data_IF_110251818422
#
_entry.id   IF_110251818422
#
_cell.length_a   1.000
_cell.length_b   1.000
_cell.length_c   1.000
_cell.angle_alpha   90.00
_cell.angle_beta   90.00
_cell.angle_gamma   90.00
#
_symmetry.space_group_name_H-M   'P 1'
#
loop_
_entity.id
_entity.type
_entity.pdbx_description
1 polymer ?
#
# COMPACT_ATOMS: atom_id res chain seq x y z
N UNK A 1 -10.22 -7.03 40.95
CA UNK A 1 -10.67 -6.57 39.76
C UNK A 1 -9.95 -5.26 39.55
N UNK A 2 -9.16 -5.10 38.55
CA UNK A 2 -8.57 -3.77 38.10
C UNK A 2 -9.07 -3.62 37.18
N UNK A 3 -9.89 -2.06 37.15
CA UNK A 3 -10.53 -1.56 35.97
C UNK A 3 -10.17 -1.57 34.10
N UNK A 4 -10.12 -2.05 33.49
CA UNK A 4 -9.43 -1.80 32.20
C UNK A 4 -9.94 -0.36 31.48
N UNK A 5 -8.99 0.72 31.43
CA UNK A 5 -9.45 1.51 30.86
C UNK A 5 -9.53 1.56 29.63
N UNK A 6 -10.76 2.07 29.28
CA UNK A 6 -11.02 2.24 27.80
C UNK A 6 -10.83 3.77 27.44
N UNK A 7 -10.08 3.65 25.89
CA UNK A 7 -9.15 4.58 25.30
C UNK A 7 -9.89 4.59 23.78
N UNK A 8 -10.20 5.27 23.40
CA UNK A 8 -10.95 5.37 22.10
C UNK A 8 -10.13 6.51 21.50
N UNK A 9 -9.67 5.77 20.18
CA UNK A 9 -9.32 5.91 19.06
C UNK A 9 -10.44 7.04 17.92
N UNK A 10 -9.91 8.26 17.80
CA UNK A 10 -10.77 8.91 16.83
C UNK A 10 -9.75 9.35 15.35
N UNK A 11 -10.35 9.46 14.62
CA UNK A 11 -9.85 9.61 13.08
C UNK A 11 -10.42 10.97 13.00
N UNK A 12 -10.12 11.66 12.02
CA UNK A 12 -10.53 13.12 11.13
C UNK A 12 -10.28 12.93 10.02
N UNK A 13 -10.82 13.37 9.13
CA UNK A 13 -10.55 13.51 7.44
C UNK A 13 -10.00 15.36 7.25
N UNK A 14 -8.57 15.93 7.98
CA UNK A 14 -9.25 17.60 8.10
C UNK A 14 -9.45 17.82 6.32
N UNK A 15 -10.84 17.76 6.25
CA UNK A 15 -11.18 18.97 4.98
C UNK A 15 -10.93 20.30 5.31
N UNK A 16 -9.81 20.98 4.42
CA UNK A 16 -9.36 22.43 4.19
C UNK A 16 -11.33 23.33 3.83
N UNK A 17 -12.25 22.93 4.36
CA UNK A 17 -13.31 24.07 3.72
C UNK A 17 -15.06 23.03 3.77
N UNK A 18 -15.52 23.19 5.20
CA UNK A 18 -16.90 23.53 5.72
C UNK A 18 -17.40 22.50 6.27
N UNK A 19 -17.36 22.28 7.66
CA UNK A 19 -18.91 21.17 9.03
C UNK A 19 -19.65 20.11 8.19
N UNK A 20 -19.08 19.50 8.57
CA UNK A 20 -20.16 18.03 8.19
C UNK A 20 -21.20 18.10 9.72
N UNK A 21 -22.20 17.83 9.92
CA UNK A 21 -23.73 17.78 10.94
C UNK A 21 -23.64 16.17 11.40
N UNK A 22 -23.09 15.51 12.20
CA UNK A 22 -23.65 14.65 12.70
C UNK A 22 -23.98 14.42 14.09
N UNK A 23 -25.41 14.15 14.16
CA UNK A 23 -26.11 14.43 15.24
C UNK A 23 -26.01 12.86 16.52
N UNK A 24 -25.38 14.09 17.61
CA UNK A 24 -25.43 13.29 18.52
C UNK A 24 -26.13 14.14 19.53
N UNK A 25 -27.62 13.30 19.80
CA UNK A 25 -28.40 13.94 21.02
C UNK A 25 -28.05 14.24 21.94
N UNK A 26 -27.72 15.55 22.19
CA UNK A 26 -26.98 15.77 23.70
C UNK A 26 -27.34 17.87 23.48
N UNK A 27 -27.99 18.54 24.50
CA UNK A 27 -28.36 19.62 24.17
C UNK A 27 -27.02 20.87 23.98
N UNK A 28 -26.74 21.51 23.36
CA UNK A 28 -25.25 22.69 22.88
C UNK A 28 -26.27 23.88 22.93
N UNK A 29 -26.01 24.87 23.20
CA UNK A 29 -26.14 26.27 23.24
C UNK A 29 -26.20 27.02 21.45
N UNK A 30 -26.58 27.70 21.42
CA UNK A 30 -26.79 28.45 19.68
C UNK A 30 -25.88 29.13 19.57
N UNK A 31 -24.77 29.04 18.54
CA UNK A 31 -24.45 30.15 17.44
C UNK A 31 -24.82 30.45 15.68
N UNK A 32 -24.76 31.32 15.79
CA UNK A 32 -25.10 32.14 14.57
C UNK A 32 -25.49 31.40 13.29
N UNK A 33 -26.65 31.20 12.38
CA UNK A 33 -26.85 31.44 11.37
C UNK A 33 -25.62 31.77 10.15
N UNK A 34 -25.38 31.23 9.28
CA UNK A 34 -24.94 32.06 7.97
C UNK A 34 -25.47 31.05 6.58
N UNK A 35 -25.99 31.71 5.49
CA UNK A 35 -26.29 30.51 4.57
C UNK A 35 -24.71 30.66 3.22
N UNK A 36 -24.51 29.56 2.61
CA UNK A 36 -23.94 29.17 1.98
C UNK A 36 -24.00 28.44 0.69
N UNK A 37 -23.87 28.39 -0.13
CA UNK A 37 -23.94 27.72 -1.68
C UNK A 37 -23.58 26.29 -2.29
N UNK A 38 -24.23 25.34 -2.89
CA UNK A 38 -23.44 24.33 -3.66
C UNK A 38 -21.92 24.63 -4.06
N UNK A 39 -20.88 23.99 -3.11
CA UNK A 39 -19.41 24.04 -3.87
C UNK A 39 -19.16 22.46 -4.10
N UNK A 40 -18.20 22.39 -4.99
CA UNK A 40 -17.64 21.02 -5.16
C UNK A 40 -16.17 21.08 -4.66
N UNK A 41 -16.16 20.21 -3.74
CA UNK A 41 -14.84 19.94 -2.58
C UNK A 41 -13.89 19.41 -3.96
N UNK A 42 -12.87 20.27 -3.87
CA UNK A 42 -11.40 19.86 -4.29
C UNK A 42 -10.46 20.06 -2.98
N UNK A 43 -9.88 18.62 -3.08
CA UNK A 43 -8.75 18.93 -2.07
C UNK A 43 -7.94 17.70 -1.83
N UNK A 44 -6.62 17.74 -1.60
CA UNK A 44 -5.69 16.07 -1.20
C UNK A 44 -6.17 15.77 0.26
N UNK A 45 -6.26 14.76 0.45
CA UNK A 45 -6.77 13.81 1.58
C UNK A 45 -5.58 13.10 2.15
N UNK A 46 -4.89 13.20 3.31
CA UNK A 46 -4.00 12.46 4.15
C UNK A 46 -4.43 12.03 4.82
N UNK A 47 -4.03 10.68 5.18
CA UNK A 47 -4.07 9.59 6.37
C UNK A 47 -3.63 10.30 7.85
N UNK A 48 -5.01 10.53 8.58
CA UNK A 48 -4.11 11.28 10.45
C UNK A 48 -4.81 10.63 10.98
N UNK A 49 -4.28 9.56 12.09
CA UNK A 49 -4.67 8.89 13.73
C UNK A 49 -4.70 10.57 14.17
N UNK A 50 -5.48 10.38 14.98
CA UNK A 50 -5.86 11.51 16.22
C UNK A 50 -5.74 10.49 17.66
N UNK A 51 -4.83 11.08 18.61
CA UNK A 51 -4.68 10.21 20.00
C UNK A 51 -4.90 10.95 21.00
N UNK A 52 -5.93 10.45 21.86
CA UNK A 52 -5.93 11.21 23.15
C UNK A 52 -5.85 9.86 24.70
N UNK A 53 -4.46 10.73 25.42
CA UNK A 53 -4.55 9.74 26.00
C UNK A 53 -5.19 9.89 27.30
N UNK A 54 -6.17 11.25 27.43
CA UNK A 54 -7.16 11.79 28.46
C UNK A 54 -8.21 11.41 27.99
N UNK A 55 -8.64 10.92 27.24
CA UNK A 55 -10.48 10.67 26.65
C UNK A 55 -11.20 10.30 27.74
N UNK A 56 -10.80 9.37 28.28
CA UNK A 56 -11.51 9.20 29.59
C UNK A 56 -10.69 8.79 30.73
N UNK A 57 -11.43 9.35 31.91
CA UNK A 57 -10.74 9.65 33.04
C UNK A 57 -11.65 9.34 34.11
N UNK A 58 -11.00 7.97 35.17
CA UNK A 58 -11.75 7.58 36.21
C UNK A 58 -12.88 7.24 35.49
N UNK A 59 -12.69 6.14 34.08
CA UNK A 59 -14.15 5.63 33.37
C UNK A 59 -15.01 6.52 33.38
N UNK A 60 -14.92 7.50 33.67
CA UNK A 60 -15.79 8.69 32.77
C UNK A 60 -15.11 9.24 31.14
N UNK A 61 -15.70 10.05 30.33
CA UNK A 61 -15.63 11.15 29.51
C UNK A 61 -14.99 12.24 29.66
N UNK A 62 -13.64 12.70 29.64
CA UNK A 62 -13.24 13.97 30.31
C UNK A 62 -13.73 14.94 29.48
N UNK A 63 -14.22 16.41 29.71
CA UNK A 63 -14.99 17.28 28.81
C UNK A 63 -14.32 17.81 27.86
N UNK A 64 -12.79 17.72 28.53
CA UNK A 64 -12.11 18.70 27.35
C UNK A 64 -10.68 17.80 27.43
N UNK A 65 -10.94 16.75 26.68
CA UNK A 65 -9.73 16.15 26.04
C UNK A 65 -8.70 16.40 24.79
N UNK A 66 -7.52 16.23 25.07
CA UNK A 66 -6.33 16.73 24.57
C UNK A 66 -5.77 15.75 23.39
N UNK A 67 -5.66 16.03 22.19
CA UNK A 67 -5.42 14.96 20.58
C UNK A 67 -4.28 15.54 20.35
N UNK A 68 -3.24 14.40 20.00
CA UNK A 68 -2.14 14.60 19.01
C UNK A 68 -2.46 14.09 17.56
N UNK A 69 -2.37 14.42 16.65
CA UNK A 69 -2.32 14.06 15.64
C UNK A 69 -0.84 14.02 14.45
N UNK A 70 -0.74 13.10 13.90
CA UNK A 70 0.42 12.44 13.25
C UNK A 70 0.00 12.14 12.08
N UNK A 71 0.27 12.76 10.77
CA UNK A 71 0.44 12.37 9.55
C UNK A 71 0.93 10.98 9.04
N UNK A 72 0.17 9.87 8.77
CA UNK A 72 0.93 8.75 8.54
C UNK A 72 0.82 8.05 7.17
N UNK A 73 0.01 9.05 6.16
CA UNK A 73 0.39 8.50 4.78
C UNK A 73 1.97 9.72 4.47
N UNK A 74 2.78 9.19 3.64
CA UNK A 74 4.05 10.44 2.83
C UNK A 74 3.22 11.94 2.03
N UNK A 75 2.56 10.76 1.56
CA UNK A 75 1.98 11.92 0.54
C UNK A 75 -0.08 11.93 0.62
N UNK A 76 -0.87 12.88 -0.62
CA UNK A 76 -2.02 12.19 -0.06
C UNK A 76 -2.04 11.32 -0.67
N UNK A 77 -3.45 10.41 -0.01
CA UNK A 77 -3.56 9.04 -0.22
C UNK A 77 -5.15 8.87 -0.96
N UNK A 78 -5.81 9.92 -1.30
CA UNK A 78 -6.90 10.18 -2.17
C UNK A 78 -7.12 11.77 -3.23
N UNK A 79 -6.69 11.54 -4.47
CA UNK A 79 -6.65 12.68 -5.11
C UNK A 79 -8.43 13.05 -5.74
N UNK A 80 -9.26 14.02 -5.95
CA UNK A 80 -10.19 14.43 -6.43
C UNK A 80 -11.51 14.27 -5.74
N UNK A 81 -12.57 15.26 -6.28
CA UNK A 81 -13.73 15.11 -5.53
C UNK A 81 -14.51 13.78 -5.98
N UNK A 82 -15.53 13.70 -4.63
CA UNK A 82 -16.34 12.90 -4.94
C UNK A 82 -17.70 13.05 -6.07
N UNK A 83 -17.65 12.32 -7.24
CA UNK A 83 -17.99 12.17 -8.33
C UNK A 83 -19.68 13.31 -7.74
N UNK A 84 -20.54 13.76 -8.54
CA UNK A 84 -21.57 14.58 -8.02
C UNK A 84 -22.59 13.29 -8.10
N UNK A 85 -23.59 12.54 -7.02
CA UNK A 85 -23.85 11.54 -6.68
C UNK A 85 -23.76 10.21 -6.49
N UNK A 86 -22.60 10.03 -7.00
CA UNK A 86 -21.67 8.77 -7.29
C UNK A 86 -21.87 8.51 -8.50
N UNK A 87 -22.42 9.61 -9.49
CA UNK A 87 -23.16 9.10 -10.88
C UNK A 87 -22.01 9.80 -12.28
N UNK A 88 -21.67 10.83 -11.66
CA UNK A 88 -21.22 11.43 -12.97
C UNK A 88 -19.87 12.21 -12.89
N UNK A 89 -18.82 11.42 -13.25
CA UNK A 89 -17.13 11.92 -13.16
C UNK A 89 -16.96 12.28 -14.94
N UNK A 90 -17.73 12.41 -15.62
CA UNK A 90 -18.07 12.98 -17.13
C UNK A 90 -17.35 14.44 -17.48
N UNK A 91 -17.20 15.44 -16.02
CA UNK A 91 -17.19 16.67 -15.27
C UNK A 91 -15.47 16.54 -14.40
N UNK A 92 -15.39 15.64 -14.56
CA UNK A 92 -14.56 15.59 -13.20
C UNK A 92 -14.86 15.18 -11.86
N UNK A 93 -13.98 14.27 -11.12
CA UNK A 93 -14.22 13.66 -9.47
C UNK A 93 -13.81 12.39 -9.68
N UNK A 94 -14.05 11.45 -8.53
CA UNK A 94 -13.59 10.12 -8.19
C UNK A 94 -14.41 9.73 -7.64
N UNK A 95 -14.79 7.68 -8.15
CA UNK A 95 -16.23 7.19 -8.08
C UNK A 95 -15.25 5.51 -7.22
N UNK A 96 -13.69 6.13 -6.53
CA UNK A 96 -13.10 5.08 -5.79
C UNK A 96 -13.33 5.55 -4.84
N UNK A 97 -14.76 4.90 -4.02
CA UNK A 97 -14.73 4.59 -2.50
C UNK A 97 -14.47 4.15 -1.99
N UNK A 98 -13.11 3.74 -2.43
CA UNK A 98 -12.15 2.67 -1.79
C UNK A 98 -11.74 3.54 -0.60
N UNK A 99 -12.11 4.38 0.30
CA UNK A 99 -11.56 4.77 1.32
C UNK A 99 -12.04 3.49 2.41
N UNK A 100 -10.81 2.59 2.63
CA UNK A 100 -10.60 1.61 3.09
C UNK A 100 -9.86 2.38 4.23
N UNK A 101 -10.40 2.25 5.41
CA UNK A 101 -9.42 2.80 6.87
C UNK A 101 -9.80 1.94 7.73
N UNK A 102 -8.73 1.29 8.44
CA UNK A 102 -9.15 0.43 9.76
C UNK A 102 -7.56 0.84 10.61
N UNK A 103 -7.95 1.15 11.77
CA UNK A 103 -7.01 1.03 12.79
C UNK A 103 -7.34 0.41 13.67
N UNK A 104 -6.01 -0.28 14.36
CA UNK A 104 -6.21 -1.11 15.38
C UNK A 104 -4.82 -1.06 16.31
N UNK A 105 -4.60 -1.26 17.61
CA UNK A 105 -3.75 -1.13 18.80
C UNK A 105 -3.16 -2.41 18.89
N UNK A 106 -1.88 -2.60 18.63
CA UNK A 106 -0.70 -3.64 18.94
C UNK A 106 -0.67 -3.52 20.57
N UNK A 107 0.15 -4.91 20.33
CA UNK A 107 0.09 -5.69 21.92
C UNK A 107 0.89 -4.47 23.10
N UNK A 108 1.08 -3.70 22.32
CA UNK A 108 2.13 -2.54 23.21
C UNK A 108 1.55 -0.86 23.17
N UNK A 109 0.14 -1.18 22.42
CA UNK A 109 -0.66 -0.11 22.21
C UNK A 109 -0.10 0.80 21.57
N UNK A 110 0.50 0.56 20.00
CA UNK A 110 0.75 1.33 19.30
C UNK A 110 -0.05 1.16 18.20
N UNK A 111 -0.65 2.17 17.43
CA UNK A 111 -1.37 2.66 16.47
C UNK A 111 -1.13 1.20 15.31
N UNK A 112 -1.43 0.79 14.46
CA UNK A 112 -1.35 0.03 13.05
C UNK A 112 -3.03 0.63 12.15
N UNK A 113 -2.05 1.32 11.37
CA UNK A 113 -3.43 1.91 10.06
C UNK A 113 -3.00 1.39 8.85
N UNK A 114 -4.08 0.66 8.02
CA UNK A 114 -4.35 0.23 6.72
C UNK A 114 -5.07 1.55 6.21
N UNK A 115 -4.72 1.60 5.11
CA UNK A 115 -5.43 2.53 4.11
C UNK A 115 -5.60 1.96 2.68
N UNK A 116 -6.67 2.54 1.96
CA UNK A 116 -6.01 2.35 0.63
C UNK A 116 -5.63 3.45 0.16
N UNK A 117 -4.89 3.30 -0.77
CA UNK A 117 -3.57 4.56 -1.64
C UNK A 117 -4.01 4.49 -3.18
N UNK A 118 -4.89 5.46 -3.65
CA UNK A 118 -5.15 5.88 -4.40
C UNK A 118 -4.76 6.63 -5.39
N UNK A 119 -3.77 7.25 -4.79
CA UNK A 119 -3.17 8.60 -5.10
C UNK A 119 -2.18 7.81 -6.24
N UNK A 120 -2.26 7.32 -7.57
CA UNK A 120 -1.51 6.91 -8.22
C UNK A 120 -2.22 7.20 -10.00
N UNK A 121 -0.81 7.34 -10.83
CA UNK A 121 -1.58 7.57 -12.70
C UNK A 121 -2.78 6.61 -12.69
N UNK A 122 -2.41 5.89 -11.96
CA UNK A 122 -4.10 4.38 -12.87
C UNK A 122 -5.12 4.18 -13.02
N UNK A 123 -5.76 5.62 -13.10
CA UNK A 123 -7.25 6.30 -13.32
C UNK A 123 -7.88 5.81 -14.81
N UNK A 124 -8.88 4.96 -13.75
CA UNK A 124 -9.65 4.57 -15.74
C UNK A 124 -11.42 4.91 -15.13
N UNK A 125 -12.15 5.75 -15.92
CA UNK A 125 -13.42 6.21 -15.36
C UNK A 125 -13.66 7.20 -14.61
N UNK A 126 -13.00 7.72 -13.63
CA UNK A 126 -12.96 8.39 -12.91
C UNK A 126 -12.97 7.22 -11.68
N UNK A 127 -11.89 6.22 -11.75
CA UNK A 127 -11.46 5.41 -10.43
C UNK A 127 -9.97 4.85 -10.37
N UNK A 128 -9.16 5.14 -9.53
CA UNK A 128 -8.13 5.23 -9.26
C UNK A 128 -7.80 3.57 -8.68
N UNK A 129 -7.00 2.89 -9.05
CA UNK A 129 -6.68 1.34 -8.63
C UNK A 129 -5.99 1.20 -7.57
N UNK A 130 -6.45 1.19 -6.21
CA UNK A 130 -5.82 1.48 -5.06
C UNK A 130 -4.85 0.43 -4.18
N UNK A 131 -3.43 0.90 -4.03
CA UNK A 131 -2.68 0.14 -3.25
C UNK A 131 -3.15 -0.22 -1.94
N UNK A 132 -3.23 -1.20 -1.06
CA UNK A 132 -3.31 -1.04 0.15
C UNK A 132 -2.35 -0.88 1.09
N UNK A 133 -2.00 0.18 1.94
CA UNK A 133 -1.29 0.67 2.30
C UNK A 133 -1.07 0.13 4.15
N UNK A 134 0.17 0.11 4.63
CA UNK A 134 -0.38 -0.20 6.10
C UNK A 134 1.21 0.77 6.71
N UNK A 135 0.59 1.09 8.10
CA UNK A 135 1.69 1.76 8.99
C UNK A 135 1.48 1.41 10.38
N UNK A 136 2.79 1.40 11.02
CA UNK A 136 2.93 1.35 12.63
C UNK A 136 3.37 1.94 13.11
N UNK A 137 3.08 2.72 14.49
CA UNK A 137 3.74 3.18 15.33
C UNK A 137 4.64 2.71 15.61
N UNK A 138 6.06 3.22 15.64
CA UNK A 138 7.41 2.47 15.83
C UNK A 138 8.06 3.21 17.15
N UNK A 139 7.53 4.40 17.52
CA UNK A 139 7.94 5.31 18.48
C UNK A 139 6.80 6.41 18.98
N UNK A 140 6.82 7.11 20.43
CA UNK A 140 6.32 7.92 21.22
C UNK A 140 5.32 7.57 21.60
N UNK A 141 3.98 8.03 22.27
CA UNK A 141 3.26 7.65 23.79
C UNK A 141 2.66 6.61 23.05
N UNK A 142 2.72 5.66 24.21
CA UNK A 142 1.56 4.28 24.23
C UNK A 142 0.27 4.47 24.65
N UNK A 143 -0.88 4.03 24.02
CA UNK A 143 -2.07 3.88 24.33
C UNK A 143 -2.03 3.20 25.71
N UNK A 144 -1.27 2.58 26.17
CA UNK A 144 -1.21 2.30 27.36
C UNK A 144 -0.31 2.65 28.77
N UNK A 145 -1.09 2.91 29.52
CA UNK A 145 -0.36 3.75 30.39
C UNK A 145 0.75 3.13 31.01
N UNK A 146 0.66 1.44 31.19
CA UNK A 146 2.04 0.78 31.84
C UNK A 146 3.49 0.53 30.67
N UNK A 147 2.98 0.97 29.87
CA UNK A 147 3.78 0.49 28.37
C UNK A 147 4.70 1.59 28.44
N UNK A 148 3.65 3.03 28.62
CA UNK A 148 4.07 4.40 28.52
C UNK A 148 4.85 4.34 27.16
N UNK A 149 6.09 4.40 26.40
CA UNK A 149 6.12 4.78 25.40
C UNK A 149 6.56 3.54 24.23
N UNK A 150 5.74 3.46 23.04
CA UNK A 150 6.28 2.18 21.85
C UNK A 150 7.63 2.56 21.85
N UNK A 151 8.67 1.45 21.49
CA UNK A 151 9.56 1.67 20.73
C UNK A 151 9.07 0.34 19.94
N UNK A 152 9.54 0.05 18.63
CA UNK A 152 9.06 -0.18 17.44
C UNK A 152 10.76 -0.56 16.70
N UNK A 153 10.95 -0.98 15.61
CA UNK A 153 12.04 -1.06 14.65
C UNK A 153 11.68 -0.39 13.68
N UNK A 154 12.86 0.49 13.17
CA UNK A 154 13.06 1.86 12.59
C UNK A 154 12.85 0.84 11.28
N UNK A 155 11.91 1.71 10.20
CA UNK A 155 11.76 1.76 8.63
C UNK A 155 12.90 0.91 7.84
N UNK A 156 12.46 -0.16 7.54
CA UNK A 156 13.62 -0.76 6.69
C UNK A 156 14.14 0.22 5.76
N UNK A 157 15.38 -0.34 5.56
CA UNK A 157 16.15 0.34 4.37
C UNK A 157 17.50 -0.18 3.40
N UNK A 158 16.94 -0.71 2.47
CA UNK A 158 17.87 -1.57 1.06
C UNK A 158 17.52 -2.65 0.83
N UNK A 159 16.89 -3.29 2.26
CA UNK A 159 16.67 -4.71 2.31
C UNK A 159 15.18 -5.19 3.40
N UNK A 160 14.51 -5.98 2.59
CA UNK A 160 13.53 -6.89 3.77
C UNK A 160 13.77 -8.50 3.31
N UNK A 161 13.18 -9.02 5.01
CA UNK A 161 12.76 -10.48 4.98
C UNK A 161 11.82 -10.69 4.60
N UNK A 162 11.46 -11.76 3.79
CA UNK A 162 9.76 -12.19 3.08
C UNK A 162 8.96 -12.24 4.76
N UNK A 163 7.76 -12.83 4.36
CA UNK A 163 6.65 -12.91 4.99
C UNK A 163 6.82 -14.62 5.59
N UNK A 164 7.00 -14.84 6.99
CA UNK A 164 7.04 -16.01 7.45
C UNK A 164 5.67 -17.09 6.88
N UNK A 165 4.86 -16.13 6.58
CA UNK A 165 3.28 -16.96 5.70
C UNK A 165 3.34 -16.54 4.28
N UNK A 166 3.05 -17.78 3.20
CA UNK A 166 2.69 -17.52 2.17
C UNK A 166 2.06 -18.43 1.66
N UNK A 167 0.45 -18.21 1.32
CA UNK A 167 -0.80 -18.75 0.50
C UNK A 167 -0.81 -17.73 -0.47
N UNK A 168 -1.92 -18.69 -1.25
CA UNK A 168 -2.83 -18.13 -2.14
C UNK A 168 -4.19 -17.70 -0.78
N UNK A 169 -4.82 -17.02 -1.13
CA UNK A 169 -6.24 -16.99 -0.04
C UNK A 169 -7.44 -16.50 -1.38
N UNK A 170 -8.38 -17.31 -1.41
CA UNK A 170 -9.54 -17.17 -2.44
C UNK A 170 -10.93 -18.09 -2.24
N UNK A 171 -12.16 -17.36 -2.35
CA UNK A 171 -13.12 -18.22 -1.87
C UNK A 171 -13.64 -18.40 -0.45
N UNK A 172 -13.12 -18.10 0.62
CA UNK A 172 -12.67 -18.50 1.73
C UNK A 172 -11.65 -19.68 2.43
N UNK A 173 -10.86 -19.88 1.19
CA UNK A 173 -10.00 -20.83 1.91
C UNK A 173 -8.86 -20.61 1.16
N UNK A 174 -7.59 -20.93 1.95
CA UNK A 174 -6.25 -20.77 2.04
C UNK A 174 -5.39 -21.72 1.44
N UNK A 175 -4.80 -21.93 0.50
CA UNK A 175 -4.20 -22.37 -0.12
C UNK A 175 -2.23 -22.78 0.35
N UNK A 176 -1.40 -23.16 0.78
CA UNK A 176 0.23 -22.96 0.87
C UNK A 176 0.78 -22.95 -0.31
N UNK A 177 1.79 -22.13 -0.20
CA UNK A 177 2.21 -22.04 -1.42
C UNK A 177 3.36 -23.18 -1.53
N UNK A 178 3.68 -23.33 -3.21
CA UNK A 178 5.15 -23.81 -3.44
C UNK A 178 6.41 -23.18 -3.23
N UNK A 179 7.48 -23.83 -2.78
CA UNK A 179 8.80 -23.14 -2.17
C UNK A 179 9.81 -22.34 -3.50
N UNK A 180 9.00 -22.03 -4.34
CA UNK A 180 9.11 -21.33 -5.46
C UNK A 180 8.63 -19.77 -5.26
N UNK A 181 7.48 -19.80 -4.89
CA UNK A 181 6.63 -18.76 -4.68
C UNK A 181 6.98 -17.74 -2.79
N UNK A 182 7.75 -18.55 -2.15
CA UNK A 182 8.27 -18.34 -0.98
C UNK A 182 9.62 -17.78 -0.85
N UNK A 183 9.30 -16.25 -0.79
CA UNK A 183 10.44 -15.20 -0.51
C UNK A 183 11.21 -15.42 0.86
N UNK A 184 12.19 -15.28 0.67
CA UNK A 184 13.18 -14.97 1.64
C UNK A 184 13.79 -13.69 2.38
N UNK A 185 13.95 -13.00 1.06
CA UNK A 185 14.04 -11.47 0.97
C UNK A 185 14.30 -10.91 -0.22
N UNK A 186 13.92 -9.21 -0.27
CA UNK A 186 14.35 -8.60 -1.35
C UNK A 186 15.16 -7.81 -1.05
N UNK A 187 16.51 -7.18 -1.46
CA UNK A 187 16.63 -6.00 -1.70
C UNK A 187 17.22 -5.09 -3.20
N UNK A 188 17.95 -3.69 -2.40
CA UNK A 188 18.31 -3.13 -3.62
C UNK A 188 19.44 -2.63 -3.69
N UNK A 189 20.61 -2.19 -4.82
CA UNK A 189 21.86 -1.90 -4.87
C UNK A 189 21.36 -0.65 -5.83
N UNK A 190 22.16 0.45 -5.71
CA UNK A 190 22.84 1.46 -6.90
C UNK A 190 24.26 1.10 -7.51
N UNK A 191 24.16 0.17 -8.35
CA UNK A 191 25.88 -0.36 -8.44
C UNK A 191 26.48 0.70 -9.87
N UNK A 192 26.16 1.70 -10.28
CA UNK A 192 26.52 2.72 -10.68
C UNK A 192 25.79 3.89 -11.10
N UNK A 193 25.77 4.99 -11.53
CA UNK A 193 24.89 5.91 -11.30
C UNK A 193 23.49 6.10 -12.49
N UNK A 194 23.76 4.66 -13.11
CA UNK A 194 22.95 4.33 -14.67
C UNK A 194 21.68 3.60 -14.50
N UNK A 195 22.04 2.39 -13.13
CA UNK A 195 21.46 1.27 -12.77
C UNK A 195 20.79 1.04 -11.37
N UNK A 196 19.78 0.69 -10.90
CA UNK A 196 19.53 0.32 -9.87
C UNK A 196 19.50 -1.46 -9.79
N UNK A 197 19.74 -1.89 -8.84
CA UNK A 197 20.06 -3.74 -9.29
C UNK A 197 18.97 -4.31 -7.81
N UNK A 198 17.68 -5.05 -8.06
CA UNK A 198 16.87 -5.74 -7.27
C UNK A 198 17.67 -7.12 -7.00
N UNK A 199 17.33 -7.43 -6.30
CA UNK A 199 17.54 -9.28 -5.91
C UNK A 199 16.31 -9.64 -5.06
N UNK A 200 15.89 -10.34 -5.47
CA UNK A 200 14.91 -11.07 -5.06
C UNK A 200 15.42 -12.71 -4.52
N UNK A 201 15.51 -13.52 -3.42
CA UNK A 201 16.00 -14.30 -2.92
C UNK A 201 14.76 -15.28 -2.51
N UNK A 202 14.03 -16.34 -3.04
CA UNK A 202 13.63 -17.45 -2.74
C UNK A 202 13.70 -18.66 -2.28
N UNK A 203 12.58 -19.56 -1.67
CA UNK A 203 13.22 -20.67 -0.62
C UNK A 203 13.67 -21.86 -1.81
N UNK A 204 13.29 -21.93 -3.18
CA UNK A 204 13.49 -22.72 -4.15
C UNK A 204 13.06 -22.86 -5.42
N UNK A 205 14.26 -22.30 -6.28
CA UNK A 205 14.29 -21.42 -7.75
C UNK A 205 14.40 -22.89 -8.53
N UNK A 206 14.53 -24.32 -8.33
CA UNK A 206 14.87 -25.56 -9.14
C UNK A 206 13.48 -25.60 -9.86
N UNK A 207 12.52 -24.76 -10.01
CA UNK A 207 11.45 -24.87 -10.73
C UNK A 207 10.32 -23.41 -10.68
N UNK A 208 10.35 -23.08 -12.03
CA UNK A 208 9.45 -22.04 -12.24
C UNK A 208 7.85 -22.23 -12.15
N UNK A 209 7.55 -23.99 -12.55
CA UNK A 209 6.18 -23.86 -12.75
C UNK A 209 5.09 -23.73 -11.32
N UNK A 210 4.24 -23.00 -11.03
CA UNK A 210 3.18 -22.54 -10.19
C UNK A 210 1.89 -23.34 -10.79
N UNK A 211 1.45 -24.20 -9.62
CA UNK A 211 0.09 -24.97 -9.37
C UNK A 211 -0.91 -23.97 -9.44
N UNK A 212 -1.69 -24.72 -10.64
CA UNK A 212 -3.24 -24.13 -11.06
C UNK A 212 -4.41 -24.00 -9.75
N UNK A 213 -3.97 -24.53 -8.69
CA UNK A 213 -4.64 -24.93 -7.14
C UNK A 213 -4.37 -23.25 -6.49
N UNK A 214 -3.08 -22.14 -7.10
CA UNK A 214 -2.73 -21.51 -6.39
C UNK A 214 -3.52 -19.77 -7.24
N UNK A 215 -4.33 -20.38 -7.84
CA UNK A 215 -5.34 -18.82 -8.93
C UNK A 215 -4.41 -18.98 -10.58
N UNK A 216 -3.84 -19.34 -10.62
CA UNK A 216 -3.18 -19.61 -11.60
C UNK A 216 -1.76 -20.53 -12.04
N UNK A 217 -1.53 -20.64 -13.21
CA UNK A 217 0.29 -21.08 -13.34
C UNK A 217 0.93 -20.53 -13.97
N UNK A 218 0.76 -19.03 -14.48
CA UNK A 218 1.74 -17.90 -14.44
C UNK A 218 2.14 -17.54 -13.11
N UNK A 219 3.78 -17.39 -13.25
CA UNK A 219 4.23 -17.17 -12.12
C UNK A 219 5.62 -15.90 -12.14
N UNK A 220 4.82 -14.83 -11.39
CA UNK A 220 5.84 -13.54 -11.24
C UNK A 220 6.31 -13.16 -10.14
N UNK A 221 7.40 -13.24 -10.18
CA UNK A 221 8.53 -12.80 -8.71
C UNK A 221 8.66 -11.19 -9.72
N UNK A 222 8.37 -10.15 -8.79
CA UNK A 222 8.60 -8.99 -9.38
C UNK A 222 9.00 -8.37 -7.88
N UNK A 223 9.43 -6.71 -8.05
CA UNK A 223 9.95 -6.24 -7.05
C UNK A 223 8.95 -4.38 -7.40
N UNK A 224 8.26 -3.92 -6.99
CA UNK A 224 7.47 -3.00 -6.97
C UNK A 224 7.89 -1.55 -5.80
N UNK A 225 7.95 -0.39 -6.43
CA UNK A 225 8.48 0.62 -5.40
C UNK A 225 7.39 1.81 -5.94
N UNK A 226 7.65 2.76 -5.11
CA UNK A 226 6.66 3.93 -5.26
C UNK A 226 7.79 5.63 -5.56
N UNK A 227 7.49 6.22 -6.58
CA UNK A 227 8.39 7.47 -6.81
C UNK A 227 7.21 8.67 -6.56
N UNK A 228 7.22 9.42 -5.51
CA UNK A 228 6.16 10.58 -5.32
C UNK A 228 6.74 11.51 -6.15
N UNK A 229 5.30 12.18 -7.42
CA UNK A 229 5.13 13.08 -8.08
C UNK A 229 4.83 14.85 -7.60
N UNK A 230 4.89 15.23 -7.84
CA UNK A 230 4.66 16.90 -6.86
C UNK A 230 3.46 16.91 -6.90
N UNK A 231 1.97 16.56 -8.03
CA UNK A 231 1.14 16.71 -8.32
C UNK A 231 0.00 16.00 -7.44
N UNK A 232 0.86 15.30 -6.14
CA UNK A 232 0.27 14.24 -5.52
C UNK A 232 0.42 12.64 -6.11
N UNK A 233 -0.42 12.39 -7.06
CA UNK A 233 -0.44 11.32 -7.71
C UNK A 233 1.09 10.17 -7.90
N UNK A 234 1.42 9.51 -7.45
CA UNK A 234 2.95 8.64 -6.80
C UNK A 234 3.04 7.93 -8.22
N UNK A 235 4.26 7.81 -8.93
CA UNK A 235 4.11 6.74 -9.78
C UNK A 235 4.68 5.04 -9.17
N UNK A 236 3.72 4.18 -9.52
CA UNK A 236 4.02 3.17 -8.91
C UNK A 236 5.03 2.14 -10.36
N UNK A 237 5.84 1.78 -10.08
CA UNK A 237 6.80 1.59 -10.86
C UNK A 237 7.58 -0.16 -10.29
N UNK A 238 7.68 -0.73 -11.08
CA UNK A 238 7.85 -2.10 -10.79
C UNK A 238 9.08 -2.91 -11.47
N UNK A 239 10.12 -4.03 -11.20
CA UNK A 239 10.74 -4.89 -12.12
C UNK A 239 10.33 -6.44 -11.98
N UNK A 240 10.12 -7.01 -12.70
CA UNK A 240 9.77 -8.93 -12.66
C UNK A 240 10.54 -9.49 -13.41
N UNK A 241 10.51 -10.72 -12.65
CA UNK A 241 10.83 -12.14 -13.48
C UNK A 241 9.47 -12.93 -13.50
N UNK A 242 9.05 -12.83 -15.32
CA UNK A 242 7.77 -13.45 -15.50
C UNK A 242 8.17 -15.49 -15.96
N UNK A 243 7.27 -16.16 -15.46
CA UNK A 243 7.21 -17.90 -16.49
C UNK A 243 5.68 -18.38 -16.64
N UNK A 244 5.26 -18.27 -17.96
CA UNK A 244 4.22 -19.05 -17.90
C UNK A 244 4.11 -20.34 -18.28
N UNK A 245 3.58 -20.96 -17.62
CA UNK A 245 3.40 -22.44 -17.11
C UNK A 245 4.57 -23.29 -16.70
N UNK A 246 6.03 -22.31 -16.08
CA UNK A 246 6.73 -22.85 -16.09
C UNK A 246 7.76 -23.07 -16.70
N UNK A 247 7.79 -22.62 -18.22
CA UNK A 247 8.34 -21.93 -19.35
C UNK A 247 9.87 -21.10 -18.85
N UNK A 248 10.80 -21.05 -20.13
CA UNK A 248 11.45 -20.01 -19.91
C UNK A 248 11.11 -18.71 -19.77
N UNK A 249 12.14 -17.92 -18.14
CA UNK A 249 11.47 -16.87 -18.38
C UNK A 249 11.59 -15.64 -18.70
N UNK A 250 10.78 -14.81 -19.14
CA UNK A 250 11.19 -13.27 -19.43
C UNK A 250 11.51 -12.36 -18.38
N UNK A 251 12.03 -11.44 -18.47
CA UNK A 251 12.22 -9.83 -17.91
C UNK A 251 12.36 -8.92 -18.10
N UNK A 252 11.06 -8.18 -17.22
CA UNK A 252 10.89 -6.41 -18.16
C UNK A 252 10.75 -5.61 -16.52
N UNK A 253 10.65 -4.24 -16.67
CA UNK A 253 10.32 -3.41 -16.24
C UNK A 253 8.72 -2.72 -17.05
N UNK A 254 8.65 -1.95 -15.62
CA UNK A 254 7.45 -1.29 -16.30
C UNK A 254 6.88 -0.34 -15.27
N UNK A 255 5.80 0.55 -15.08
CA UNK A 255 4.65 1.20 -14.37
C UNK A 255 3.34 0.04 -14.52
N UNK A 256 2.85 0.36 -13.33
CA UNK A 256 1.40 -0.16 -12.85
C UNK A 256 0.49 0.08 -14.05
N UNK A 257 -0.53 -0.44 -14.35
CA UNK A 257 -1.53 0.00 -15.18
C UNK A 257 -3.18 -0.68 -14.44
N UNK A 258 -3.90 -0.15 -14.86
CA UNK A 258 -5.16 -0.71 -14.41
C UNK A 258 -6.08 -1.19 -15.46
N UNK A 259 -6.83 -2.70 -14.70
CA UNK A 259 -8.10 -3.20 -15.72
C UNK A 259 -8.98 -2.36 -16.13
N UNK A 260 -9.82 -2.32 -17.32
CA UNK A 260 -9.88 -1.45 -17.71
C UNK A 260 -11.53 -1.68 -18.34
N UNK A 261 -11.84 -3.37 -17.90
CA UNK A 261 -13.16 -3.20 -18.52
C UNK A 261 -14.90 -2.46 -18.29
N UNK A 262 -14.52 -0.99 -16.80
CA UNK A 262 -15.76 -0.66 -16.94
C UNK A 262 -15.36 0.75 -16.00
N UNK A 263 -14.10 0.70 -14.82
CA UNK A 263 -13.57 0.96 -14.15
C UNK A 263 -11.98 0.70 -13.22
N UNK A 264 -11.35 1.96 -13.21
CA UNK A 264 -10.46 1.27 -12.32
C UNK A 264 -10.13 0.20 -10.91
N UNK A 265 -9.97 -1.09 -10.74
CA UNK A 265 -10.03 -1.64 -9.91
C UNK A 265 -8.77 -2.45 -9.15
N UNK A 266 -8.34 -2.95 -10.23
CA UNK A 266 -7.04 -3.78 -10.14
C UNK A 266 -5.57 -3.41 -10.38
N UNK A 267 -4.25 -3.04 -9.83
CA UNK A 267 -3.42 -2.91 -10.33
C UNK A 267 -2.83 -4.20 -11.54
N UNK A 268 -2.66 -3.73 -12.93
CA UNK A 268 -1.53 -4.74 -13.65
C UNK A 268 -0.37 -4.40 -14.00
N UNK A 269 0.21 -5.08 -13.83
CA UNK A 269 1.89 -5.02 -13.71
C UNK A 269 2.31 -5.39 -15.25
N UNK A 270 2.21 -5.08 -16.28
CA UNK A 270 2.10 -5.35 -18.32
C UNK A 270 3.68 -4.66 -18.76
N UNK A 271 4.50 -5.72 -19.00
CA UNK A 271 5.69 -5.72 -19.73
C UNK A 271 5.84 -4.16 -20.52
N UNK A 272 6.45 -3.43 -20.40
CA UNK A 272 7.15 -1.85 -20.48
C UNK A 272 8.25 -2.13 -21.66
N UNK A 273 9.77 -2.41 -20.66
CA UNK A 273 10.37 -2.65 -21.66
C UNK A 273 11.37 -4.22 -21.22
N UNK A 274 12.14 -4.38 -21.91
CA UNK A 274 12.58 -5.82 -21.38
C UNK A 274 14.00 -5.30 -20.64
N UNK A 275 14.48 -6.16 -19.70
CA UNK A 275 15.82 -5.12 -18.83
C UNK A 275 16.46 -6.70 -18.84
N UNK A 276 17.62 -6.20 -18.47
CA UNK A 276 18.98 -6.90 -18.39
C UNK A 276 18.76 -8.02 -16.75
N UNK A 277 19.18 -9.08 -16.87
CA UNK A 277 18.61 -10.41 -15.88
C UNK A 277 19.28 -11.27 -15.52
N UNK A 278 19.04 -12.12 -14.19
CA UNK A 278 19.60 -13.78 -14.34
C UNK A 278 18.95 -14.31 -12.95
N UNK A 279 18.70 -15.61 -13.27
CA UNK A 279 18.31 -16.15 -12.20
C UNK A 279 19.33 -17.36 -11.64
N UNK A 280 19.55 -17.70 -10.40
CA UNK A 280 20.03 -19.17 -10.18
C UNK A 280 18.88 -19.98 -9.77
N UNK A 281 18.99 -21.13 -10.39
CA UNK A 281 17.91 -22.25 -10.26
C UNK A 281 18.60 -23.49 -9.13
N UNK A 282 18.65 -22.85 -7.54
CA UNK A 282 18.76 -23.29 -6.72
C UNK A 282 18.15 -23.17 -5.46
N UNK A 283 18.43 -23.70 -4.32
CA UNK A 283 18.09 -23.94 -3.09
C UNK A 283 18.54 -23.15 -2.02
N UNK A 284 18.84 -22.01 -1.54
CA UNK A 284 17.43 -20.74 -2.25
C UNK A 284 18.24 -20.20 -3.79
N UNK A 285 17.45 -20.13 -4.32
CA UNK A 285 17.27 -19.56 -5.68
C UNK A 285 17.38 -17.67 -5.36
N UNK A 286 18.10 -17.08 -6.36
CA UNK A 286 18.30 -15.62 -6.54
C UNK A 286 17.89 -15.20 -7.71
N UNK A 287 17.11 -14.10 -7.89
CA UNK A 287 16.68 -13.73 -9.12
C UNK A 287 17.27 -12.18 -9.11
N UNK A 288 18.03 -11.84 -9.76
CA UNK A 288 18.85 -10.30 -10.30
C UNK A 288 17.89 -9.66 -11.67
N UNK A 289 17.52 -8.46 -11.40
CA UNK A 289 17.35 -7.49 -11.81
C UNK A 289 17.46 -6.44 -12.24
N UNK A 290 17.93 -5.85 -13.26
CA UNK A 290 19.01 -4.66 -13.86
C UNK A 290 18.41 -3.95 -14.11
N UNK A 291 17.49 -2.79 -13.61
CA UNK A 291 16.33 -1.59 -13.83
C UNK A 291 17.34 -0.26 -14.33
N UNK A 292 16.98 0.39 -15.51
CA UNK A 292 17.81 1.49 -16.03
C UNK A 292 17.24 2.77 -15.29
N UNK A 293 18.28 3.69 -14.76
CA UNK A 293 17.45 5.03 -13.80
C UNK A 293 16.60 5.54 -14.45
N UNK A 294 16.24 5.03 -16.03
CA UNK A 294 15.68 6.24 -16.64
C UNK A 294 13.98 5.20 -16.56
N UNK A 295 13.78 3.84 -16.00
CA UNK A 295 12.77 3.03 -15.51
C UNK A 295 12.40 3.30 -14.53
N UNK A 296 13.12 3.78 -13.16
CA UNK A 296 12.71 4.15 -11.80
C UNK A 296 12.10 4.98 -11.51
N UNK A 297 11.85 6.18 -12.64
CA UNK A 297 11.56 7.28 -12.38
C UNK A 297 11.90 8.19 -12.68
N UNK A 298 13.34 8.15 -13.96
CA UNK A 298 14.00 9.16 -14.30
C UNK A 298 14.91 10.00 -13.22
N UNK A 299 15.00 9.67 -12.22
CA UNK A 299 16.06 10.44 -10.99
C UNK A 299 17.05 9.73 -10.31
N UNK A 300 18.08 9.30 -10.89
CA UNK A 300 19.10 8.74 -10.28
C UNK A 300 19.43 9.12 -8.58
N UNK A 301 18.66 10.20 -8.19
CA UNK A 301 18.61 9.89 -6.83
C UNK A 301 17.64 10.63 -5.91
N UNK A 302 16.45 10.23 -6.59
CA UNK A 302 15.23 10.06 -5.75
C UNK A 302 15.10 8.96 -4.78
N UNK A 303 14.20 8.80 -3.66
CA UNK A 303 14.13 7.98 -2.78
C UNK A 303 12.92 7.04 -3.16
N UNK A 304 13.51 5.49 -3.54
CA UNK A 304 12.49 4.60 -3.88
C UNK A 304 11.77 4.44 -2.74
N UNK A 305 10.42 4.36 -2.49
CA UNK A 305 9.17 4.31 -1.80
C UNK A 305 8.76 3.12 -1.57
N UNK A 306 8.43 2.40 -0.81
CA UNK A 306 7.64 0.88 -0.35
C UNK A 306 8.14 0.15 -1.28
N UNK A 307 9.35 0.29 -0.98
CA UNK A 307 9.86 -1.07 -1.99
C UNK A 307 9.63 -2.18 -1.61
N UNK A 308 8.72 -3.26 -2.19
CA UNK A 308 7.80 -4.66 -1.97
C UNK A 308 8.50 -5.62 -2.99
N UNK A 309 9.57 -6.83 -2.39
CA UNK A 309 9.24 -8.02 -3.02
C UNK A 309 8.06 -8.70 -2.83
N UNK A 310 7.44 -9.27 -3.90
CA UNK A 310 6.02 -9.75 -4.31
C UNK A 310 6.59 -11.51 -4.93
N UNK A 311 5.60 -12.20 -4.69
CA UNK A 311 5.72 -13.41 -5.45
C UNK A 311 3.82 -13.48 -5.96
N UNK A 312 3.59 -13.88 -7.47
CA UNK A 312 1.82 -13.60 -7.31
C UNK A 312 2.01 -14.73 -8.55
N UNK A 313 0.67 -15.71 -8.38
CA UNK A 313 0.24 -16.21 -9.81
C UNK A 313 -0.88 -15.43 -10.64
N UNK A 314 -1.11 -15.53 -11.94
CA UNK A 314 -1.91 -15.42 -13.24
C UNK A 314 -2.59 -16.60 -13.97
N UNK A 315 -3.57 -16.34 -14.16
CA UNK A 315 -4.08 -16.77 -15.09
C UNK A 315 -3.72 -17.53 -16.49
N UNK A 316 -3.66 -15.92 -16.45
CA UNK A 316 -2.50 -15.82 -18.26
C UNK A 316 -1.18 -14.79 -18.08
N UNK A 317 -0.39 -14.71 -18.75
CA UNK A 317 0.42 -13.64 -19.05
C UNK A 317 0.10 -12.34 -18.52
N UNK A 318 1.27 -11.80 -18.05
CA UNK A 318 1.17 -9.99 -17.63
C UNK A 318 0.96 -9.68 -19.13
N UNK A 319 1.82 -10.07 -20.22
CA UNK A 319 1.08 -9.42 -21.28
C UNK A 319 0.27 -8.81 -21.70
N UNK A 320 -0.85 -9.46 -21.28
CA UNK A 320 -2.65 -9.36 -21.73
C UNK A 320 -2.76 -7.95 -21.36
N UNK A 321 -2.54 -8.14 -19.95
CA UNK A 321 -2.60 -6.11 -19.35
C UNK A 321 -3.94 -6.09 -19.33
N UNK A 322 -4.51 -7.49 -18.61
CA UNK A 322 -5.70 -7.52 -17.95
C UNK A 322 -6.06 -8.90 -17.02
N UNK A 323 -5.01 -9.28 -16.78
CA UNK A 323 -4.75 -10.44 -15.41
C UNK A 323 -4.82 -10.46 -13.98
N UNK A 324 -5.62 -10.59 -12.98
CA UNK A 324 -5.82 -10.46 -11.70
C UNK A 324 -4.33 -10.96 -11.10
N UNK A 325 -3.84 -10.31 -10.29
CA UNK A 325 -2.16 -10.78 -9.94
C UNK A 325 -2.95 -11.37 -8.45
N UNK A 326 -3.06 -12.60 -8.18
CA UNK A 326 -3.32 -13.61 -6.81
C UNK A 326 -1.60 -13.52 -6.46
N UNK A 327 -1.45 -12.46 -5.54
CA UNK A 327 -0.42 -12.13 -3.93
C UNK A 327 -0.60 -13.52 -3.70
N UNK A 328 0.77 -14.53 -3.65
CA UNK A 328 1.10 -15.03 -3.09
C UNK A 328 2.14 -15.16 -1.42
N UNK A 329 2.92 -14.18 -1.85
CA UNK A 329 4.15 -13.79 -0.41
C UNK A 329 4.36 -12.41 -0.82
N UNK A 330 5.21 -11.97 0.54
CA UNK A 330 5.61 -10.35 -0.41
C UNK A 330 6.58 -10.03 1.09
N UNK A 331 8.03 -9.14 0.95
CA UNK A 331 8.63 -8.76 1.73
C UNK A 331 7.61 -7.67 2.85
N UNK A 332 8.37 -7.45 3.94
CA UNK A 332 8.06 -5.96 4.57
C UNK A 332 8.08 -5.13 3.83
N UNK A 333 7.62 -4.23 3.18
CA UNK A 333 8.13 -2.62 2.62
C UNK A 333 9.90 -2.40 3.00
N UNK A 334 10.38 -1.65 2.58
CA UNK A 334 11.80 -1.08 2.99
C UNK A 334 11.98 0.40 1.62
N UNK A 335 12.40 1.27 2.22
CA UNK A 335 12.93 2.80 1.10
C UNK A 335 14.49 2.16 0.93
N UNK A 336 14.89 3.42 0.03
CA UNK A 336 16.52 3.27 -0.61
C UNK A 336 16.32 4.48 -1.17
N UNK A 337 17.42 5.00 -0.62
CA UNK A 337 17.99 6.67 -0.74
C UNK A 337 19.77 6.24 -1.70
N UNK A 338 19.66 6.38 -2.73
CA UNK A 338 21.03 6.36 -3.13
C UNK A 338 21.92 6.84 -2.87
#
# INVERSE_FOLDING_TARGET
MKARTAVHLYLGVEQLGYLGHLSCLGREPRLSTARGTLGHLRGLRHGEPAKSLNAVVKGLPNPSPSFTTTQVSEISNHDGAICTMGIGCTTGGDRGLLDFLSVTVGLQGEANVVWADAVNQNVVDGTSSALIAFNRQTAGASLYANVGQVSGLAPASGSASGSPDAFYSADGTTTAASTNLVIQSTSVTMPDSKHYRFSITVQDLSTLAASATLGGTDAVWLVRWEVPDPNGAGHTYFAAMESDGGAAPSFFDGETSSINTTHGKFLTYPPAHTIQASYLATSPGTITLTVPVADVGGNSKATLYSITGLTVTQGTASSIGDTIFNQIDATRPFDFTP
#
